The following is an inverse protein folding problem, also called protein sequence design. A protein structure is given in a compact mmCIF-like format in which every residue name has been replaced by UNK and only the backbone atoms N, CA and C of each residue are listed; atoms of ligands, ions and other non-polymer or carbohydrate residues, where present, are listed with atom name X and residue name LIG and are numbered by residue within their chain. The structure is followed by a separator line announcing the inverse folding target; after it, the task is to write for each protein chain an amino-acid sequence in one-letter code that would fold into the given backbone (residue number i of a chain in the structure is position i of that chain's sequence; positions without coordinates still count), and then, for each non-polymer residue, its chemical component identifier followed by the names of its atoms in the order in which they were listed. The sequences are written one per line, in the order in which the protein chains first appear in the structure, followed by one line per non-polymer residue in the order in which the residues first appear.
data_IF_072769901512
#
_entry.id   IF_072769901512
#
_cell.length_a   1.000
_cell.length_b   1.000
_cell.length_c   1.000
_cell.angle_alpha   90.00
_cell.angle_beta   90.00
_cell.angle_gamma   90.00
#
_symmetry.space_group_name_H-M   'P 1'
#
loop_
_entity.id
_entity.type
_entity.pdbx_description
1 polymer ?
#
# COMPACT_ATOMS: atom_id res chain seq x y z
N UNK A 1 -17.73 6.58 12.03
CA UNK A 1 -18.17 6.16 10.87
C UNK A 1 -17.53 5.42 9.81
N UNK A 2 -18.15 5.19 8.75
CA UNK A 2 -17.47 4.28 7.69
C UNK A 2 -17.65 5.12 6.12
N UNK A 3 -16.46 5.11 5.35
CA UNK A 3 -16.71 6.02 4.20
C UNK A 3 -16.99 5.21 3.31
N UNK A 4 -18.18 5.53 2.27
CA UNK A 4 -18.27 5.10 0.83
C UNK A 4 -16.85 5.24 -0.23
N UNK A 5 -17.11 4.37 -0.73
CA UNK A 5 -16.04 4.52 -1.90
C UNK A 5 -16.24 5.62 -3.05
N UNK A 6 -16.95 6.52 -3.08
CA UNK A 6 -17.00 7.69 -3.48
C UNK A 6 -16.54 8.70 -2.51
N UNK A 7 -16.38 8.50 -1.82
CA UNK A 7 -15.93 9.49 -0.90
C UNK A 7 -14.64 9.23 -0.76
N UNK A 8 -13.77 9.02 -1.09
CA UNK A 8 -12.05 8.84 -1.49
C UNK A 8 -11.12 9.53 -1.65
N UNK A 9 -11.76 10.58 -2.06
CA UNK A 9 -11.14 12.08 -2.03
C UNK A 9 -11.26 12.99 -0.75
N UNK A 10 -12.08 12.33 0.30
CA UNK A 10 -11.95 12.98 1.11
C UNK A 10 -11.04 12.41 1.96
N UNK A 11 -9.85 11.23 2.43
CA UNK A 11 -8.68 10.24 2.59
C UNK A 11 -8.05 10.99 3.33
N UNK A 12 -7.28 12.59 2.56
CA UNK A 12 -6.06 13.44 2.66
C UNK A 12 -6.72 13.89 3.85
N UNK A 13 -8.57 14.44 4.23
CA UNK A 13 -8.81 14.69 5.72
C UNK A 13 -8.22 13.88 7.03
N UNK A 14 -8.56 12.55 6.90
CA UNK A 14 -7.75 12.13 7.42
C UNK A 14 -6.22 11.14 7.93
N UNK A 15 -5.20 12.43 6.81
CA UNK A 15 -4.12 12.02 6.56
C UNK A 15 -3.54 11.07 5.72
N UNK A 16 -4.34 10.54 5.07
CA UNK A 16 -4.41 9.36 4.14
C UNK A 16 -4.55 9.21 2.66
N UNK A 17 -3.53 8.84 2.43
CA UNK A 17 -3.68 9.01 0.60
C UNK A 17 -3.46 7.47 -0.13
N UNK A 18 -3.93 7.66 -1.12
CA UNK A 18 -4.06 6.53 -1.99
C UNK A 18 -3.28 6.69 -3.04
N UNK A 19 -2.92 5.72 -4.16
CA UNK A 19 -2.08 5.53 -5.36
C UNK A 19 -2.17 4.39 -5.66
N UNK A 20 -1.97 4.02 -6.50
CA UNK A 20 -2.06 2.73 -7.21
C UNK A 20 -1.12 2.25 -8.61
N UNK A 21 -0.29 1.04 -9.24
CA UNK A 21 0.50 1.07 -9.86
C UNK A 21 -0.05 1.01 -11.08
N UNK A 22 -1.40 0.58 -11.26
CA UNK A 22 -2.18 0.42 -12.67
C UNK A 22 -3.53 0.73 -12.73
N UNK A 23 -3.25 2.27 -12.94
CA UNK A 23 -4.62 3.21 -13.09
C UNK A 23 -5.65 3.01 -14.14
N UNK A 24 -5.01 2.09 -14.90
CA UNK A 24 -6.50 2.19 -16.17
C UNK A 24 -6.74 0.64 -16.08
N UNK A 25 -6.04 -0.14 -15.91
CA UNK A 25 -6.65 -1.38 -15.52
C UNK A 25 -7.03 -2.29 -13.91
N UNK A 26 -8.27 -2.49 -14.23
CA UNK A 26 -8.97 -3.56 -12.83
C UNK A 26 -8.80 -5.05 -13.39
N UNK A 27 -8.22 -5.85 -12.63
CA UNK A 27 -8.41 -7.34 -12.37
C UNK A 27 -9.04 -7.86 -10.91
N UNK A 28 -9.49 -9.20 -11.07
CA UNK A 28 -9.75 -9.91 -10.03
C UNK A 28 -8.37 -11.04 -9.84
N UNK A 29 -7.27 -10.62 -10.01
CA UNK A 29 -6.45 -10.93 -9.16
C UNK A 29 -4.81 -10.19 -9.91
N UNK A 30 -3.79 -9.92 -8.96
CA UNK A 30 -2.67 -9.67 -9.08
C UNK A 30 -1.33 -10.41 -10.46
N UNK A 31 -1.74 -11.34 -10.25
CA UNK A 31 -1.30 -12.29 -11.74
C UNK A 31 -1.91 -12.49 -12.82
N UNK A 32 -2.90 -11.95 -12.90
CA UNK A 32 -3.72 -11.54 -13.97
C UNK A 32 -3.62 -10.51 -14.66
N UNK A 33 -2.77 -8.97 -13.57
CA UNK A 33 -1.91 -7.74 -14.78
C UNK A 33 -0.80 -8.09 -14.82
N UNK A 34 -0.76 -7.28 -16.05
CA UNK A 34 0.85 -7.62 -17.08
C UNK A 34 2.00 -6.99 -15.89
N UNK A 35 3.21 -7.67 -16.30
CA UNK A 35 4.35 -7.06 -15.44
C UNK A 35 4.45 -5.45 -15.43
N UNK A 36 4.25 -4.73 -14.35
CA UNK A 36 4.66 -3.56 -14.72
C UNK A 36 5.84 -3.09 -15.16
N UNK A 37 5.75 -1.91 -16.12
CA UNK A 37 6.66 -1.23 -16.86
C UNK A 37 7.54 -0.42 -15.72
N UNK A 38 8.81 -0.20 -16.20
CA UNK A 38 9.46 0.93 -15.36
C UNK A 38 8.90 2.00 -15.29
N UNK A 39 7.86 2.80 -16.72
CA UNK A 39 7.52 4.07 -16.37
C UNK A 39 6.48 3.74 -15.26
N UNK A 40 5.68 2.59 -15.04
CA UNK A 40 4.78 2.47 -14.37
C UNK A 40 5.05 2.76 -12.84
N UNK A 41 6.41 2.10 -12.35
CA UNK A 41 7.34 1.86 -11.09
C UNK A 41 7.96 3.43 -11.39
N UNK A 42 8.11 3.97 -11.88
CA UNK A 42 9.01 5.34 -11.84
C UNK A 42 7.90 6.86 -11.64
N UNK A 43 6.91 6.41 -12.13
CA UNK A 43 5.72 7.19 -12.04
C UNK A 43 4.87 7.16 -10.14
N UNK A 44 5.23 5.39 -9.47
CA UNK A 44 4.50 5.79 -8.15
C UNK A 44 5.77 6.12 -7.47
N UNK A 45 7.06 6.04 -7.58
CA UNK A 45 8.05 6.34 -6.92
C UNK A 45 8.03 8.20 -6.97
N UNK A 46 8.21 8.72 -8.16
CA UNK A 46 7.82 10.18 -8.13
C UNK A 46 6.39 10.48 -7.10
N UNK A 47 5.79 10.08 -7.19
CA UNK A 47 4.36 10.70 -5.83
C UNK A 47 5.30 10.15 -4.89
N UNK A 48 5.24 9.07 -4.50
CA UNK A 48 6.10 9.03 -2.92
C UNK A 48 6.87 9.88 -2.65
N UNK A 49 8.04 10.20 -3.57
CA UNK A 49 9.12 11.50 -3.14
C UNK A 49 8.37 12.15 -3.12
N UNK A 50 7.96 12.96 -3.91
CA UNK A 50 6.95 14.29 -4.31
C UNK A 50 6.06 14.34 -3.11
N UNK A 51 5.64 13.64 -2.68
CA UNK A 51 4.37 13.68 -1.84
C UNK A 51 4.52 12.68 -0.31
N UNK A 52 5.65 12.72 0.55
CA UNK A 52 6.45 12.02 1.26
C UNK A 52 5.48 11.59 2.62
N UNK A 53 4.88 10.28 2.69
CA UNK A 53 4.11 10.48 3.78
C UNK A 53 4.88 9.43 4.80
N UNK A 54 4.60 9.45 6.18
CA UNK A 54 5.47 9.15 6.97
C UNK A 54 5.84 7.41 7.11
N UNK A 55 4.48 6.79 6.36
CA UNK A 55 4.12 5.55 5.49
C UNK A 55 3.87 5.26 4.57
N UNK A 56 4.49 4.08 3.73
CA UNK A 56 4.06 3.77 2.53
C UNK A 56 3.42 2.18 2.94
N UNK A 57 1.83 2.10 3.02
CA UNK A 57 1.38 0.95 3.16
C UNK A 57 1.54 -0.30 1.72
N UNK A 58 1.75 -0.83 1.73
CA UNK A 58 1.45 -2.08 0.67
C UNK A 58 0.84 -2.67 0.77
N UNK A 59 -0.85 -2.83 -0.05
CA UNK A 59 -1.75 -3.30 0.57
C UNK A 59 -1.73 -4.87 -0.30
N UNK A 60 -0.44 -6.02 0.34
CA UNK A 60 -0.45 -7.41 -0.30
C UNK A 60 1.12 -7.71 -0.84
N UNK A 61 1.83 -8.51 -0.37
CA UNK A 61 3.19 -8.75 -0.78
C UNK A 61 3.35 -9.02 -3.06
N UNK A 62 2.25 -9.42 -3.19
CA UNK A 62 2.37 -8.68 -4.55
C UNK A 62 2.92 -7.59 -4.89
N UNK A 63 1.75 -6.62 -4.44
CA UNK A 63 2.09 -4.93 -4.70
C UNK A 63 3.29 -4.41 -4.39
N UNK A 64 4.18 -5.13 -3.36
CA UNK A 64 5.59 -4.80 -3.10
C UNK A 64 6.15 -5.20 -3.81
N UNK A 65 6.09 -6.08 -4.34
CA UNK A 65 6.61 -6.76 -5.12
C UNK A 65 6.88 -6.39 -6.71
N UNK A 66 5.72 -5.40 -7.47
CA UNK A 66 5.38 -5.16 -8.24
C UNK A 66 6.27 -3.65 -8.58
N UNK A 67 6.06 -3.06 -7.26
CA UNK A 67 6.36 -1.42 -7.06
C UNK A 67 8.33 -1.52 -6.73
N UNK A 68 8.29 -2.47 -6.37
CA UNK A 68 9.75 -2.24 -5.94
C UNK A 68 10.92 -2.84 -6.33
N UNK A 69 9.79 -3.95 -7.13
CA UNK A 69 11.21 -5.14 -8.13
C UNK A 69 11.78 -6.36 -7.15
N UNK A 70 11.28 -5.73 -5.81
CA UNK A 70 11.67 -7.28 -4.83
C UNK A 70 10.79 -8.30 -4.23
N UNK A 71 11.91 -9.21 -3.90
CA UNK A 71 10.40 -10.03 -3.20
C UNK A 71 10.22 -10.11 -1.99
N UNK A 72 8.72 -10.13 -1.50
CA UNK A 72 8.16 -9.63 -0.17
C UNK A 72 7.90 -10.96 0.52
N UNK A 73 9.35 -11.15 1.94
CA UNK A 73 9.10 -12.21 2.35
C UNK A 73 8.88 -12.49 3.68
N UNK A 74 7.99 -11.33 4.51
CA UNK A 74 7.87 -10.75 5.39
C UNK A 74 6.63 -9.99 5.18
N UNK A 75 5.49 -9.60 6.43
CA UNK A 75 4.43 -8.92 6.50
C UNK A 75 4.80 -7.91 7.69
N UNK A 76 4.01 -6.60 7.75
CA UNK A 76 4.71 -5.61 8.88
C UNK A 76 5.41 -4.81 8.14
N UNK A 77 6.31 -3.70 8.83
CA UNK A 77 7.23 -2.72 8.94
C UNK A 77 8.84 -4.35 8.00
N UNK A 78 9.15 -3.04 6.74
CA UNK A 78 10.40 -3.37 5.95
C UNK A 78 11.14 -2.33 6.34
N UNK A 79 12.54 -3.30 6.24
CA UNK A 79 14.40 -2.71 6.49
C UNK A 79 14.21 -1.34 5.91
N UNK A 80 13.65 -1.52 4.58
CA UNK A 80 13.70 -0.70 3.74
C UNK A 80 12.98 0.84 3.59
N UNK A 81 13.28 1.67 3.08
CA UNK A 81 12.75 3.08 3.03
C UNK A 81 12.46 3.68 1.94
N UNK A 82 11.50 3.76 1.61
CA UNK A 82 11.20 5.36 -0.05
C UNK A 82 10.99 6.46 0.74
N UNK A 83 12.65 7.43 0.02
CA UNK A 83 12.28 9.00 0.13
C UNK A 83 12.44 9.28 1.34
N UNK A 84 12.74 8.12 2.94
CA UNK A 84 12.72 8.39 4.42
C UNK A 84 11.07 7.59 4.79
N UNK A 85 10.19 7.57 4.15
CA UNK A 85 8.72 6.78 4.19
C UNK A 85 9.51 5.60 4.88
N UNK A 86 8.32 5.30 6.57
CA UNK A 86 8.39 3.73 6.68
C UNK A 86 8.12 2.78 5.53
N UNK A 87 8.13 1.72 5.42
CA UNK A 87 7.65 0.39 4.55
C UNK A 87 6.45 -0.81 5.18
N UNK A 88 5.64 -0.64 5.18
CA UNK A 88 5.16 -2.04 5.29
C UNK A 88 4.40 -2.79 5.16
N UNK A 89 3.78 -4.03 4.66
CA UNK A 89 3.01 -5.14 3.95
C UNK A 89 1.78 -5.63 4.84
N UNK A 90 0.98 -5.24 4.04
CA UNK A 90 -0.28 -5.75 5.18
C UNK A 90 -1.18 -6.96 4.54
N UNK A 91 -1.90 -7.63 4.82
CA UNK A 91 -2.68 -8.90 3.94
C UNK A 91 -3.81 -7.56 3.00
N UNK A 92 -4.15 -8.21 1.87
CA UNK A 92 -4.93 -7.43 0.58
C UNK A 92 -6.67 -7.15 0.95
N UNK A 93 -6.41 -6.70 0.88
CA UNK A 93 -7.69 -5.75 1.30
C UNK A 93 -8.82 -6.18 0.24
N UNK A 94 -8.61 -7.40 -0.72
CA UNK A 94 -9.56 -8.03 -1.71
C UNK A 94 -10.39 -9.16 -1.27
N UNK A 95 -11.70 -8.99 -1.48
CA UNK A 95 -12.51 -10.24 -0.96
C UNK A 95 -11.83 -11.87 -1.15
N UNK A 96 -11.29 -11.97 -1.65
CA UNK A 96 -10.40 -13.04 -2.10
C UNK A 96 -9.25 -13.53 -0.85
N UNK A 97 -8.80 -12.44 -0.68
CA UNK A 97 -8.16 -12.77 1.14
C UNK A 97 -8.94 -12.08 2.29
N UNK A 98 -10.35 -12.23 2.39
CA UNK A 98 -11.05 -11.88 3.45
C UNK A 98 -10.90 -13.18 4.71
N UNK A 99 -10.15 -14.58 4.30
CA UNK A 99 -10.10 -15.33 4.95
C UNK A 99 -8.68 -14.71 6.02
N UNK A 100 -8.08 -13.26 5.60
CA UNK A 100 -6.86 -13.14 6.28
C UNK A 100 -7.42 -11.53 7.06
N UNK A 101 -8.27 -11.52 7.19
CA UNK A 101 -9.57 -9.82 7.83
C UNK A 101 -8.82 -9.90 8.74
N UNK A 102 -8.53 -10.60 9.82
CA UNK A 102 -8.04 -10.46 11.50
C UNK A 102 -6.56 -10.02 11.13
N UNK A 103 -5.56 -10.76 10.79
CA UNK A 103 -4.18 -10.19 10.32
C UNK A 103 -4.06 -9.16 9.57
N UNK A 104 -5.02 -9.05 8.64
CA UNK A 104 -5.24 -7.53 7.98
C UNK A 104 -5.59 -6.33 9.23
N UNK A 105 -6.27 -6.38 9.84
CA UNK A 105 -6.71 -5.30 11.16
C UNK A 105 -5.48 -5.36 11.91
N UNK A 106 -4.85 -6.60 12.41
CA UNK A 106 -3.65 -6.17 12.64
C UNK A 106 -2.70 -5.42 12.53
N UNK A 107 -2.36 -5.39 11.07
CA UNK A 107 -1.17 -4.89 10.41
C UNK A 107 -1.82 -3.62 10.60
N UNK A 108 -2.70 -2.77 10.29
CA UNK A 108 -3.42 -1.61 10.01
C UNK A 108 -3.20 -1.16 11.41
N UNK A 109 -3.42 -1.49 12.83
CA UNK A 109 -3.24 -1.49 13.83
C UNK A 109 -2.13 -1.08 14.08
N UNK A 110 -0.88 -2.26 13.57
CA UNK A 110 0.39 -1.66 14.10
C UNK A 110 0.63 -0.71 13.02
N UNK A 111 0.94 -0.21 11.92
CA UNK A 111 0.46 0.74 11.10
C UNK A 111 0.07 2.30 12.13
N UNK A 112 -0.69 2.23 12.87
CA UNK A 112 -1.20 3.04 13.46
C UNK A 112 -0.60 3.55 15.02
N UNK A 113 0.03 2.24 15.44
CA UNK A 113 0.62 2.27 16.61
C UNK A 113 2.08 3.17 16.27
N UNK A 114 2.76 2.84 15.68
CA UNK A 114 3.93 2.77 14.61
C UNK A 114 3.97 4.81 14.11
N UNK A 115 3.21 4.99 13.59
CA UNK A 115 2.63 6.15 13.51
C UNK A 115 2.79 7.27 14.77
N UNK A 116 1.71 6.79 15.46
CA UNK A 116 1.76 7.24 16.96
C UNK A 116 3.45 7.64 17.71
N UNK A 117 4.07 6.82 17.41
CA UNK A 117 5.23 6.73 18.16
C UNK A 117 6.71 8.03 16.50
N UNK A 118 6.02 7.77 15.79
CA UNK A 118 6.46 9.27 14.89
C UNK A 118 6.14 10.52 14.97
N UNK A 119 4.91 10.57 16.31
CA UNK A 119 4.71 11.77 16.40
C UNK A 119 5.96 12.43 17.30
#
# INVERSE_FOLDING_TARGET
YRLEPEEDETLPQYGIGLTCLHKYSASSANHLLPSPTEEQREIVMEKLLRFPPKIVCFNGKDVYNMVTGKVCTDWGEQEEKIGGSLMYVVQSSSGRADLWGRERLEGYREIKARLDQLK
#
